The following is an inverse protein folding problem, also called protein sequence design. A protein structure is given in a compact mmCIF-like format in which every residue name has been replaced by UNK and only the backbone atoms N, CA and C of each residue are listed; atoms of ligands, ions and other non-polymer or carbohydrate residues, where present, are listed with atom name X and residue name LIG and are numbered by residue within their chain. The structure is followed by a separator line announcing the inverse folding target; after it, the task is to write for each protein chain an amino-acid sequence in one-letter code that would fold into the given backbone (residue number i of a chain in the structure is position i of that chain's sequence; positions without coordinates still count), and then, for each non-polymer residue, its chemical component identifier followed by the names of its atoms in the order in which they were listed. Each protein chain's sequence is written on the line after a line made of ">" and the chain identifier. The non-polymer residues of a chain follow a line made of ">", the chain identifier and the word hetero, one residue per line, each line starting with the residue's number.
data_IF_134045395660
#
_entry.id   IF_134045395660
#
_cell.length_a   1.000
_cell.length_b   1.000
_cell.length_c   1.000
_cell.angle_alpha   90.00
_cell.angle_beta   90.00
_cell.angle_gamma   90.00
#
_symmetry.space_group_name_H-M   'P 1'
#
loop_
_entity.id
_entity.type
_entity.pdbx_description
1 polymer ?
#
# COMPACT_ATOMS: atom_id res chain seq x y z
N UNK A 1 3.56 -14.02 -12.60
CA UNK A 1 3.39 -14.06 -10.76
C UNK A 1 3.41 -12.49 -10.52
N UNK A 2 2.85 -11.76 -9.82
CA UNK A 2 2.57 -10.39 -9.09
C UNK A 2 3.46 -10.40 -7.71
N UNK A 3 4.06 -9.86 -8.04
CA UNK A 3 5.54 -9.40 -6.91
C UNK A 3 4.92 -8.43 -5.83
N UNK A 4 4.05 -7.58 -6.03
CA UNK A 4 3.72 -6.21 -5.13
C UNK A 4 2.24 -6.48 -5.23
N UNK A 5 1.88 -6.08 -3.97
CA UNK A 5 0.23 -5.64 -4.01
C UNK A 5 0.02 -4.45 -3.26
N UNK A 6 -0.44 -3.42 -3.61
CA UNK A 6 -0.55 -2.36 -3.32
C UNK A 6 -2.34 -2.04 -2.66
N UNK A 7 -2.66 -1.43 -1.72
CA UNK A 7 -3.96 -1.46 -0.84
C UNK A 7 -3.95 0.09 -0.28
N UNK A 8 -4.78 0.75 -0.89
CA UNK A 8 -5.60 1.70 -0.50
C UNK A 8 -6.40 1.71 1.23
N UNK A 9 -6.28 2.88 1.86
CA UNK A 9 -6.82 2.66 2.94
C UNK A 9 -7.45 4.36 3.69
N UNK A 10 -8.84 3.94 4.21
CA UNK A 10 -8.92 5.32 4.57
C UNK A 10 -8.90 5.39 6.37
N UNK A 11 -8.93 6.69 6.95
CA UNK A 11 -8.53 6.91 8.63
C UNK A 11 -8.61 5.62 9.08
N UNK A 12 -10.01 5.02 8.83
CA UNK A 12 -10.16 4.04 10.13
C UNK A 12 -9.79 2.21 9.66
N UNK A 13 -8.80 2.20 8.68
CA UNK A 13 -7.74 1.55 8.71
C UNK A 13 -8.34 0.20 7.69
N UNK A 14 -9.45 0.61 7.44
CA UNK A 14 -10.47 -0.33 5.98
C UNK A 14 -9.51 -0.03 4.60
N UNK A 15 -9.64 -1.00 4.29
CA UNK A 15 -8.99 -1.13 2.37
C UNK A 15 -10.35 -0.75 1.19
N UNK A 16 -9.79 -0.11 0.76
CA UNK A 16 -10.86 0.87 -0.23
C UNK A 16 -10.51 0.17 -1.71
N UNK A 17 -9.41 0.08 -1.74
CA UNK A 17 -8.54 -0.40 -2.98
C UNK A 17 -7.78 -1.49 -3.15
N UNK A 18 -7.27 -2.23 -4.18
CA UNK A 18 -5.90 -2.53 -4.19
C UNK A 18 -5.63 -3.33 -5.52
N UNK A 19 -4.22 -2.64 -5.48
CA UNK A 19 -3.70 -3.08 -7.02
C UNK A 19 -2.44 -3.79 -6.95
N UNK A 20 -2.15 -5.04 -8.09
CA UNK A 20 -1.39 -5.61 -8.12
C UNK A 20 -0.11 -5.55 -9.58
N UNK A 21 0.76 -5.72 -9.07
CA UNK A 21 2.13 -5.24 -10.06
C UNK A 21 3.49 -5.97 -10.35
N UNK A 22 3.83 -6.14 -11.32
CA UNK A 22 4.89 -6.93 -11.57
C UNK A 22 6.38 -6.81 -10.74
N UNK A 23 6.39 -5.20 -10.94
CA UNK A 23 7.54 -4.24 -10.68
C UNK A 23 7.64 -3.32 -9.33
N UNK A 24 8.40 -3.27 -8.84
CA UNK A 24 8.60 -2.01 -7.87
C UNK A 24 8.52 -0.44 -8.34
N UNK A 25 8.75 -0.22 -9.26
CA UNK A 25 8.46 0.98 -10.03
C UNK A 25 7.25 1.57 -10.11
N UNK A 26 6.53 0.50 -10.92
CA UNK A 26 5.04 0.53 -10.86
C UNK A 26 4.18 0.14 -9.50
N UNK A 27 4.44 -0.55 -8.88
CA UNK A 27 3.95 -0.11 -7.20
C UNK A 27 4.61 0.34 -6.78
N UNK A 28 5.18 1.88 -6.89
CA UNK A 28 5.50 3.11 -6.15
C UNK A 28 4.98 4.13 -7.00
N UNK A 29 4.58 3.96 -7.99
CA UNK A 29 4.19 5.15 -8.87
C UNK A 29 2.47 5.14 -8.24
N UNK A 30 2.01 3.86 -8.42
CA UNK A 30 0.41 3.37 -7.82
C UNK A 30 0.13 4.07 -6.45
N UNK A 31 1.15 3.32 -5.34
CA UNK A 31 1.05 3.32 -4.39
C UNK A 31 1.10 5.15 -4.08
N UNK A 32 1.88 5.83 -4.46
CA UNK A 32 1.59 7.09 -4.50
C UNK A 32 0.61 8.02 -4.86
N UNK A 33 -0.42 7.46 -5.99
CA UNK A 33 -1.07 8.04 -6.59
C UNK A 33 -2.78 7.80 -5.87
N UNK A 34 -2.64 6.64 -4.88
CA UNK A 34 -3.65 5.96 -4.19
C UNK A 34 -3.58 6.49 -2.85
N UNK A 35 -2.16 6.97 -2.29
CA UNK A 35 -2.09 7.49 -1.70
C UNK A 35 -2.63 9.22 -0.84
N UNK A 36 -2.67 10.02 -2.92
CA UNK A 36 -3.17 11.07 -2.64
C UNK A 36 -4.66 11.10 -2.84
N UNK A 37 -5.15 10.11 -3.22
CA UNK A 37 -6.48 9.73 -3.85
C UNK A 37 -7.39 9.12 -2.49
N UNK A 38 -7.02 8.47 -1.76
CA UNK A 38 -7.31 7.89 -0.56
C UNK A 38 -6.89 8.61 1.26
N UNK A 39 -5.44 8.96 1.19
CA UNK A 39 -5.36 9.63 2.60
C UNK A 39 -3.59 8.31 3.03
N UNK A 40 -3.76 7.11 2.38
CA UNK A 40 -3.03 5.79 2.73
C UNK A 40 -3.06 4.93 2.07
N UNK A 41 -1.84 4.82 1.30
CA UNK A 41 -1.52 3.54 0.58
C UNK A 41 -0.21 2.43 1.01
N UNK A 42 -0.53 1.40 0.89
CA UNK A 42 1.21 0.84 1.53
C UNK A 42 0.93 -0.56 0.29
N UNK A 43 2.39 -0.97 0.01
CA UNK A 43 2.76 -1.75 -1.06
C UNK A 43 3.43 -2.93 -0.17
N UNK A 44 2.97 -4.03 -0.17
CA UNK A 44 3.48 -5.42 -0.09
C UNK A 44 4.20 -5.80 -0.85
N UNK A 45 5.43 -6.81 -0.36
CA UNK A 45 5.89 -7.54 -1.86
C UNK A 45 5.09 -9.35 -1.16
N UNK A 46 5.85 -9.87 -2.23
CA UNK A 46 5.92 -11.39 -2.52
C UNK A 46 4.97 -12.04 -0.95
N UNK A 47 5.86 -12.01 -0.09
CA UNK A 47 5.93 -12.35 1.34
C UNK A 47 4.61 -11.93 2.56
N UNK A 48 4.72 -10.47 1.83
CA UNK A 48 3.66 -9.90 2.71
C UNK A 48 4.32 -9.04 3.57
N UNK A 49 5.13 -8.68 3.18
CA UNK A 49 6.76 -7.76 4.20
C UNK A 49 6.27 -6.65 3.54
N UNK A 50 6.10 -5.17 4.58
CA UNK A 50 6.51 -3.67 3.92
C UNK A 50 7.23 -3.65 2.92
N UNK A 51 7.05 -3.04 1.53
CA UNK A 51 7.92 -2.47 0.76
C UNK A 51 7.99 -0.76 0.59
N UNK A 52 6.69 -0.60 0.64
CA UNK A 52 6.80 1.24 0.96
C UNK A 52 5.51 1.49 1.49
N UNK A 53 5.24 2.80 1.58
CA UNK A 53 4.03 3.79 2.00
C UNK A 53 3.86 4.68 1.40
N UNK A 54 3.04 5.48 1.08
CA UNK A 54 2.85 6.76 1.67
C UNK A 54 1.64 7.32 2.06
N UNK A 55 1.67 8.66 2.57
CA UNK A 55 0.31 9.29 3.59
C UNK A 55 0.54 8.71 5.15
N UNK A 56 -0.77 9.27 5.48
CA UNK A 56 -0.71 9.23 7.22
C UNK A 56 -1.09 8.01 7.26
N UNK A 57 -0.12 6.82 7.79
CA UNK A 57 -0.73 5.07 8.00
C UNK A 57 -1.81 5.71 9.36
N UNK A 58 -2.95 4.90 9.38
CA UNK A 58 -3.93 4.75 10.45
C UNK A 58 -3.29 4.10 11.26
N UNK A 59 -3.53 4.56 12.64
CA UNK A 59 -3.58 3.51 13.56
C UNK A 59 -3.96 2.37 13.90
N UNK A 60 -5.31 2.28 13.45
CA UNK A 60 -5.66 0.91 13.13
C UNK A 60 -4.97 -0.35 12.53
N UNK A 61 -4.29 0.17 11.49
CA UNK A 61 -3.09 -1.18 10.95
C UNK A 61 -2.26 -1.01 11.41
N UNK A 62 -2.07 -0.56 12.57
CA UNK A 62 -0.84 -1.27 13.22
C UNK A 62 0.66 -1.35 13.05
N UNK A 63 1.57 -1.73 13.67
CA UNK A 63 3.01 -1.47 12.84
C UNK A 63 3.45 -1.98 11.50
N UNK A 64 4.26 -1.65 11.16
CA UNK A 64 4.64 -2.11 9.41
C UNK A 64 5.36 -3.27 10.06
N UNK A 65 5.03 -5.05 8.43
CA UNK A 65 5.61 -5.66 8.50
C UNK A 65 6.81 -5.90 8.12
N UNK A 66 8.14 -5.44 8.37
CA UNK A 66 9.29 -5.70 7.42
C UNK A 66 9.51 -7.01 7.47
#
# INVERSE_FOLDING_TARGET
>A
MFTFTTTAYNSQGQALETETHNDSWSACEICLAMSEQFGYAETLDLWGRHSGDYGDRPEALGQRVY
#
